data_IF_370519490722
#
_entry.id   IF_370519490722
#
_cell.length_a   1.000
_cell.length_b   1.000
_cell.length_c   1.000
_cell.angle_alpha   90.00
_cell.angle_beta   90.00
_cell.angle_gamma   90.00
#
_symmetry.space_group_name_H-M   'P 1'
#
loop_
_entity.id
_entity.type
_entity.pdbx_description
1 polymer ?
#
# COMPACT_ATOMS: atom_id res chain seq x y z
N UNK A 1 -3.57 -2.47 -20.05
CA UNK A 1 -4.02 -2.23 -18.66
C UNK A 1 -3.28 -1.95 -17.70
N UNK A 2 -3.99 -2.48 -16.41
CA UNK A 2 -3.39 -2.35 -14.95
C UNK A 2 -1.67 -2.44 -15.08
N UNK A 3 -1.30 -3.49 -15.38
CA UNK A 3 0.19 -4.26 -15.85
C UNK A 3 0.90 -3.26 -16.11
N UNK A 4 0.47 -2.71 -17.42
CA UNK A 4 1.21 -2.11 -18.11
C UNK A 4 1.32 0.10 -17.75
N UNK A 5 0.49 0.04 -16.91
CA UNK A 5 0.40 1.75 -16.45
C UNK A 5 1.61 1.67 -15.07
N UNK A 6 1.20 0.12 -14.43
CA UNK A 6 2.27 -0.05 -13.44
C UNK A 6 3.71 -0.32 -13.99
N UNK A 7 4.03 -0.79 -15.31
CA UNK A 7 5.20 -1.01 -15.72
C UNK A 7 5.79 0.03 -16.03
N UNK A 8 5.15 1.47 -16.75
CA UNK A 8 5.63 2.82 -17.39
C UNK A 8 6.15 3.58 -15.95
N UNK A 9 5.05 3.61 -15.04
CA UNK A 9 5.38 4.25 -13.65
C UNK A 9 6.97 3.97 -12.98
N UNK A 10 7.10 2.35 -13.13
CA UNK A 10 8.16 2.03 -12.40
C UNK A 10 9.58 2.55 -13.09
N UNK A 11 9.37 1.65 -14.73
CA UNK A 11 10.11 2.37 -15.89
C UNK A 11 11.00 4.06 -15.79
N UNK A 12 9.98 4.48 -15.69
CA UNK A 12 10.04 6.32 -15.33
C UNK A 12 10.80 6.35 -13.73
N UNK A 13 11.50 5.17 -13.40
CA UNK A 13 12.54 5.15 -11.77
C UNK A 13 13.55 5.38 -12.18
N UNK A 14 13.71 4.39 -13.55
CA UNK A 14 14.96 3.87 -14.35
C UNK A 14 16.22 5.12 -15.08
N UNK A 15 17.10 5.12 -14.51
CA UNK A 15 18.30 6.17 -15.14
C UNK A 15 18.43 6.29 -16.51
N UNK A 16 18.01 4.98 -17.14
CA UNK A 16 18.42 4.50 -17.96
C UNK A 16 17.39 4.86 -18.94
N UNK A 17 15.95 4.75 -18.64
CA UNK A 17 14.83 5.20 -19.49
C UNK A 17 14.66 6.33 -19.79
N UNK A 18 14.31 7.04 -21.34
CA UNK A 18 13.93 8.61 -21.48
C UNK A 18 12.51 8.28 -20.69
N UNK A 19 11.74 9.42 -20.81
CA UNK A 19 10.82 10.03 -20.11
C UNK A 19 9.66 9.41 -20.77
N UNK A 20 8.71 8.93 -20.90
CA UNK A 20 7.39 8.44 -21.13
C UNK A 20 6.14 8.67 -20.89
N UNK A 21 4.93 8.75 -21.49
CA UNK A 21 3.37 8.58 -21.17
C UNK A 21 3.62 7.48 -20.38
N UNK A 22 2.44 7.80 -19.18
CA UNK A 22 1.16 6.68 -18.78
C UNK A 22 0.17 6.46 -19.55
N UNK A 23 0.12 5.77 -20.55
CA UNK A 23 -1.19 5.38 -20.93
C UNK A 23 -2.00 4.34 -20.67
N UNK A 24 -1.22 3.05 -20.47
CA UNK A 24 -1.54 1.91 -19.94
C UNK A 24 -1.49 0.91 -21.04
N UNK A 25 -0.99 1.57 -22.60
CA UNK A 25 -0.94 0.66 -23.36
C UNK A 25 0.88 0.32 -23.65
N UNK A 26 1.01 -1.22 -24.34
CA UNK A 26 1.89 -1.44 -24.23
C UNK A 26 2.32 -1.11 -25.64
N UNK A 27 2.32 0.36 -26.23
CA UNK A 27 2.71 0.75 -27.72
C UNK A 27 4.55 0.99 -27.52
N UNK A 28 4.65 1.58 -28.64
CA UNK A 28 6.01 2.14 -29.28
C UNK A 28 6.77 2.45 -28.19
N UNK A 29 6.57 3.83 -27.57
CA UNK A 29 6.58 4.28 -26.34
C UNK A 29 7.61 3.46 -25.40
N UNK A 30 6.58 2.55 -24.46
CA UNK A 30 6.60 1.55 -23.44
C UNK A 30 8.08 0.40 -24.34
N UNK A 31 7.77 -0.22 -25.67
CA UNK A 31 8.53 -1.36 -25.99
C UNK A 31 10.14 -0.33 -25.96
N UNK A 32 10.03 0.89 -26.94
CA UNK A 32 11.51 1.31 -26.21
C UNK A 32 12.27 1.40 -25.04
N UNK A 33 11.09 2.17 -24.12
CA UNK A 33 11.87 2.39 -22.56
C UNK A 33 11.46 0.91 -22.08
N UNK A 34 11.03 -0.16 -22.50
CA UNK A 34 11.68 -1.18 -22.06
C UNK A 34 12.72 -2.01 -22.47
N UNK A 35 13.11 -1.35 -23.48
CA UNK A 35 14.43 -2.20 -24.66
C UNK A 35 15.43 -0.96 -24.17
N UNK A 36 15.24 0.12 -23.68
CA UNK A 36 16.08 1.15 -22.81
C UNK A 36 16.61 0.69 -21.71
N UNK A 37 16.15 0.11 -20.57
CA UNK A 37 16.32 -0.46 -19.59
C UNK A 37 16.72 -1.68 -19.60
N UNK A 38 16.26 -2.58 -20.48
CA UNK A 38 17.29 -4.09 -20.80
C UNK A 38 18.49 -3.54 -20.79
N UNK A 39 18.71 -3.17 -22.31
CA UNK A 39 20.16 -2.96 -22.93
C UNK A 39 20.42 -1.65 -21.50
N UNK A 40 20.58 -0.66 -20.70
CA UNK A 40 21.08 0.07 -19.52
C UNK A 40 21.40 -0.90 -18.82
N UNK A 41 20.93 -2.14 -18.54
CA UNK A 41 21.12 -3.43 -17.12
C UNK A 41 21.71 -4.64 -17.91
N UNK A 42 22.31 -4.27 -19.28
CA UNK A 42 22.93 -5.35 -19.78
C UNK A 42 22.03 -7.12 -19.87
N UNK A 43 20.42 -6.50 -20.00
CA UNK A 43 19.91 -7.91 -20.06
C UNK A 43 19.92 -8.72 -21.39
N UNK A 44 20.07 -10.17 -21.11
CA UNK A 44 19.97 -11.05 -22.28
C UNK A 44 18.59 -10.98 -23.00
N UNK A 45 17.69 -10.28 -22.94
CA UNK A 45 16.11 -10.39 -23.73
C UNK A 45 16.21 -9.94 -24.91
N UNK A 46 15.00 -9.97 -25.21
CA UNK A 46 14.46 -9.86 -26.58
C UNK A 46 14.03 -8.26 -26.80
N UNK A 47 14.73 -7.64 -27.22
CA UNK A 47 14.64 -5.79 -26.83
C UNK A 47 13.09 -5.72 -27.13
N UNK A 48 13.00 -4.58 -25.99
CA UNK A 48 11.51 -4.12 -26.00
C UNK A 48 10.40 -5.16 -25.64
N UNK A 49 11.00 -6.64 -25.64
CA UNK A 49 9.84 -7.45 -25.03
C UNK A 49 10.15 -7.52 -23.24
N UNK A 50 8.68 -7.56 -22.52
CA UNK A 50 8.92 -7.24 -21.46
C UNK A 50 8.25 -8.92 -21.03
N UNK A 51 9.81 -9.90 -20.59
CA UNK A 51 9.79 -11.38 -20.27
C UNK A 51 10.08 -11.44 -18.73
N UNK A 52 10.19 -12.75 -18.39
CA UNK A 52 10.28 -13.00 -17.12
C UNK A 52 11.34 -12.58 -16.45
N UNK A 53 12.54 -12.51 -17.26
CA UNK A 53 13.53 -11.76 -16.88
C UNK A 53 14.12 -10.03 -16.45
N UNK A 54 13.10 -9.05 -17.28
CA UNK A 54 13.46 -8.36 -17.47
C UNK A 54 11.99 -7.57 -16.20
N UNK A 55 11.11 -8.33 -16.15
CA UNK A 55 9.88 -8.30 -15.16
C UNK A 55 10.56 -8.72 -13.59
N UNK A 56 11.29 -9.37 -13.50
CA UNK A 56 11.99 -9.85 -12.25
C UNK A 56 12.87 -8.50 -12.05
N UNK A 57 13.67 -8.26 -12.46
CA UNK A 57 14.72 -6.96 -12.40
C UNK A 57 14.12 -5.74 -12.25
N UNK A 58 13.04 -5.75 -13.15
CA UNK A 58 11.69 -4.19 -12.89
C UNK A 58 11.79 -4.39 -11.60
N UNK A 59 10.99 -5.29 -10.76
CA UNK A 59 10.64 -5.36 -9.72
C UNK A 59 11.83 -5.46 -8.69
N UNK A 60 12.97 -5.67 -8.72
CA UNK A 60 14.02 -6.03 -7.77
C UNK A 60 14.56 -4.58 -8.00
N UNK A 61 14.74 -3.71 -9.01
CA UNK A 61 15.59 -2.74 -8.65
C UNK A 61 15.05 -0.86 -8.53
N UNK A 62 13.12 -1.30 -9.10
CA UNK A 62 12.19 0.10 -9.16
C UNK A 62 11.16 0.17 -8.37
N UNK A 63 11.02 -1.35 -7.65
CA UNK A 63 10.22 -1.44 -6.70
C UNK A 63 9.86 -0.25 -5.70
N UNK A 64 10.94 -0.12 -4.93
CA UNK A 64 11.55 0.86 -4.03
C UNK A 64 11.25 2.41 -4.03
N UNK A 65 10.27 2.91 -3.59
CA UNK A 65 9.57 4.50 -4.14
C UNK A 65 10.24 5.32 -3.63
N UNK A 66 11.22 5.29 -2.93
CA UNK A 66 12.08 6.43 -2.10
C UNK A 66 11.39 7.13 -1.12
N UNK A 67 10.13 6.74 -0.82
CA UNK A 67 9.11 7.86 0.12
C UNK A 67 9.53 7.61 1.47
N UNK A 68 9.05 8.78 1.48
CA UNK A 68 9.94 9.43 3.31
C UNK A 68 8.57 10.49 3.89
N UNK A 69 8.58 9.96 4.95
CA UNK A 69 7.29 10.75 5.58
C UNK A 69 7.84 11.65 6.11
N UNK A 70 7.80 13.05 5.82
CA UNK A 70 7.67 14.08 6.08
C UNK A 70 7.47 14.59 7.69
N UNK A 71 6.17 13.70 7.89
CA UNK A 71 5.59 14.52 9.14
C UNK A 71 4.60 15.33 9.25
N UNK A 72 4.35 15.76 8.13
CA UNK A 72 3.27 16.73 7.34
C UNK A 72 1.78 16.13 7.75
N UNK A 73 0.96 16.80 8.33
CA UNK A 73 -0.34 17.06 7.82
C UNK A 73 -1.12 18.32 7.57
N UNK A 74 -1.58 18.04 6.71
CA UNK A 74 -2.22 19.27 5.73
C UNK A 74 -3.61 19.66 6.69
N UNK A 75 -4.01 20.59 6.91
CA UNK A 75 -5.05 21.24 7.28
C UNK A 75 -6.52 20.72 6.67
N UNK A 76 -7.37 19.74 7.90
CA UNK A 76 -8.75 19.30 7.40
C UNK A 76 -8.76 18.02 7.80
N UNK A 77 -7.65 17.24 8.04
CA UNK A 77 -7.13 15.91 8.59
C UNK A 77 -7.10 15.94 10.41
N UNK A 78 -7.56 15.20 10.75
CA UNK A 78 -7.61 14.99 12.37
C UNK A 78 -6.57 13.71 12.57
N UNK A 79 -5.98 12.93 11.84
CA UNK A 79 -5.43 11.86 12.37
C UNK A 79 -4.00 11.80 11.75
N UNK A 80 -2.89 10.62 11.91
CA UNK A 80 -2.22 10.44 10.95
C UNK A 80 -1.63 8.69 11.19
N UNK A 81 -1.70 7.63 10.46
CA UNK A 81 -1.59 6.65 11.13
C UNK A 81 0.11 6.36 9.87
N UNK A 82 1.35 6.52 11.01
CA UNK A 82 2.33 6.26 10.61
C UNK A 82 2.82 4.26 10.43
N UNK A 83 3.32 3.77 9.42
CA UNK A 83 4.00 2.02 9.27
C UNK A 83 4.78 2.14 8.92
N UNK A 84 6.47 1.86 9.64
CA UNK A 84 7.68 1.67 9.01
C UNK A 84 7.51 -0.05 8.48
N UNK A 85 8.09 -0.16 7.60
CA UNK A 85 8.13 -1.36 6.65
C UNK A 85 8.99 -2.19 6.27
N UNK A 86 9.88 -3.03 6.12
CA UNK A 86 10.62 -3.73 5.43
C UNK A 86 10.28 -4.64 4.56
N UNK A 87 11.31 -4.25 3.34
CA UNK A 87 10.95 -5.17 2.03
C UNK A 87 10.16 -6.74 2.75
N UNK A 88 11.28 -6.86 3.51
CA UNK A 88 10.75 -8.60 3.94
C UNK A 88 9.11 -7.97 4.82
N UNK A 89 7.91 -8.27 4.48
CA UNK A 89 7.24 -8.35 5.04
C UNK A 89 6.31 -9.01 5.90
N UNK A 90 7.84 -10.30 6.17
CA UNK A 90 7.08 -11.16 7.82
C UNK A 90 7.68 -10.24 8.45
N UNK A 91 7.98 -9.23 8.48
CA UNK A 91 8.64 -8.83 9.87
C UNK A 91 7.12 -8.36 10.34
N UNK A 92 6.86 -8.19 11.97
CA UNK A 92 5.25 -7.02 12.10
C UNK A 92 6.36 -5.79 12.50
N UNK A 93 5.77 -4.78 12.50
CA UNK A 93 6.21 -3.65 13.21
C UNK A 93 5.52 -2.71 13.93
N UNK A 94 6.01 -2.23 14.36
CA UNK A 94 4.86 -0.68 15.78
C UNK A 94 4.15 0.31 14.41
N UNK A 95 3.33 0.33 14.30
CA UNK A 95 2.79 1.38 13.92
C UNK A 95 2.52 2.69 14.91
N UNK A 96 2.06 3.94 14.53
CA UNK A 96 1.91 5.28 15.57
C UNK A 96 1.25 5.76 15.01
N UNK A 97 -0.08 5.78 15.56
CA UNK A 97 -1.29 7.02 15.61
C UNK A 97 -0.83 7.92 16.25
N UNK A 98 -1.10 9.33 15.35
CA UNK A 98 -0.59 10.48 15.41
C UNK A 98 -1.94 11.96 15.35
N UNK A 99 -1.73 12.99 16.23
CA UNK A 99 -2.93 13.79 16.40
C UNK A 99 -3.13 14.43 14.87
N UNK A 100 -3.72 15.60 14.61
CA UNK A 100 -3.30 16.67 13.76
C UNK A 100 -2.51 17.35 13.88
N UNK A 101 -2.05 17.36 15.11
CA UNK A 101 -0.75 18.33 15.49
C UNK A 101 0.77 17.47 15.01
N UNK A 102 0.63 16.62 14.81
CA UNK A 102 1.79 14.95 14.80
C UNK A 102 2.09 14.90 15.96
N UNK A 103 1.17 15.26 17.19
CA UNK A 103 1.86 14.51 18.53
C UNK A 103 1.64 12.94 18.54
N UNK A 104 2.56 12.42 19.18
CA UNK A 104 2.33 10.70 19.03
C UNK A 104 1.10 10.05 19.88
N UNK A 105 0.05 9.55 19.69
CA UNK A 105 -1.08 8.85 20.87
C UNK A 105 -0.68 7.40 21.31
N UNK A 106 -0.94 7.07 19.84
CA UNK A 106 -0.71 5.48 20.41
C UNK A 106 0.41 4.45 19.40
N UNK A 107 0.75 3.48 20.19
CA UNK A 107 1.80 2.98 19.22
C UNK A 107 1.30 1.31 19.69
N UNK A 108 1.30 0.64 18.23
CA UNK A 108 0.58 -1.05 18.43
C UNK A 108 1.94 -1.20 17.31
N UNK A 109 1.39 -2.93 17.46
CA UNK A 109 1.89 -4.02 16.49
C UNK A 109 1.35 -4.17 15.36
N UNK A 110 1.57 -4.13 14.16
CA UNK A 110 0.91 -4.63 13.13
C UNK A 110 1.76 -5.40 11.70
N UNK A 111 0.90 -6.09 11.30
CA UNK A 111 1.35 -7.07 10.15
C UNK A 111 0.85 -6.34 8.27
N UNK A 112 1.24 -6.12 7.22
CA UNK A 112 1.59 -5.75 6.54
C UNK A 112 2.09 -6.92 5.19
N UNK A 113 1.85 -7.96 5.58
CA UNK A 113 2.06 -9.38 5.11
C UNK A 113 0.87 -9.53 3.77
N UNK A 114 1.00 -9.71 2.87
CA UNK A 114 -0.01 -10.23 1.67
C UNK A 114 -0.25 -11.76 1.58
N UNK A 115 -0.66 -12.17 0.42
CA UNK A 115 -0.73 -13.17 0.12
C UNK A 115 0.50 -14.03 -0.17
N UNK A 116 1.10 -15.35 -0.36
CA UNK A 116 1.89 -16.37 -0.64
C UNK A 116 1.29 -16.52 -1.72
N UNK A 117 2.09 -16.43 -3.10
CA UNK A 117 1.88 -17.36 -4.45
C UNK A 117 1.89 -19.00 -4.14
N UNK A 118 0.86 -19.70 -4.12
CA UNK A 118 0.68 -20.93 -4.13
C UNK A 118 1.26 -21.65 -4.65
N UNK A 119 2.04 -21.48 -5.32
CA UNK A 119 2.80 -22.55 -6.68
C UNK A 119 4.14 -22.48 -6.37
N UNK A 120 4.93 -20.98 -6.61
CA UNK A 120 6.10 -20.78 -5.89
C UNK A 120 6.58 -20.57 -4.38
N UNK A 121 5.75 -20.70 -3.52
CA UNK A 121 5.75 -20.26 -1.64
C UNK A 121 5.71 -19.02 -1.63
N UNK A 122 6.21 -18.00 -2.43
CA UNK A 122 6.98 -16.89 -1.95
C UNK A 122 5.71 -15.65 -2.16
N UNK A 123 6.07 -14.45 -0.99
CA UNK A 123 5.05 -13.33 -0.92
C UNK A 123 5.09 -12.74 -2.11
N UNK A 124 3.58 -12.48 -2.44
CA UNK A 124 3.27 -11.50 -3.58
C UNK A 124 3.71 -10.28 -3.35
N UNK A 125 4.07 -9.52 -4.65
CA UNK A 125 4.47 -8.21 -4.16
C UNK A 125 3.51 -7.08 -4.02
N UNK A 126 3.98 -6.08 -3.64
CA UNK A 126 2.80 -4.83 -3.04
C UNK A 126 1.74 -4.02 -4.57
N UNK A 127 2.35 -4.23 -5.38
CA UNK A 127 1.94 -3.92 -7.06
C UNK A 127 0.78 -4.95 -7.55
N UNK A 128 0.63 -6.13 -6.79
CA UNK A 128 -0.67 -6.86 -6.96
C UNK A 128 -2.21 -6.91 -5.81
N UNK A 129 -3.34 -7.34 -6.22
CA UNK A 129 -4.21 -7.12 -6.10
C UNK A 129 -4.22 -7.84 -4.06
N UNK A 130 -3.66 -8.77 -3.93
CA UNK A 130 -3.37 -9.62 -2.68
C UNK A 130 -2.48 -9.69 -2.34
N UNK A 131 -1.45 -8.76 -3.26
CA UNK A 131 -0.08 -8.86 -2.38
C UNK A 131 0.41 -8.08 -1.03
N UNK A 132 1.57 -7.50 -0.72
CA UNK A 132 1.56 -6.57 0.58
C UNK A 132 1.36 -5.47 0.44
N UNK A 133 1.02 -4.70 1.52
CA UNK A 133 0.65 -3.44 1.44
C UNK A 133 1.59 -3.01 0.85
N UNK A 134 1.21 -1.93 -0.04
CA UNK A 134 1.66 -0.58 -0.78
C UNK A 134 2.31 0.14 0.18
N UNK A 135 3.57 0.52 -0.01
CA UNK A 135 4.36 2.03 0.54
C UNK A 135 3.39 3.21 -0.37
N UNK A 136 3.83 4.59 0.68
CA UNK A 136 3.20 5.66 -0.43
C UNK A 136 2.89 6.42 1.31
N UNK A 137 2.09 7.57 1.05
CA UNK A 137 1.40 8.23 1.30
C UNK A 137 -0.66 8.19 0.38
N UNK A 138 -1.18 8.38 1.93
CA UNK A 138 -2.80 7.75 1.09
C UNK A 138 -3.96 8.42 2.59
N UNK A 139 -4.68 8.62 2.00
CA UNK A 139 -6.20 9.36 2.71
C UNK A 139 -6.56 8.40 2.99
N UNK A 140 -7.02 8.18 4.63
CA UNK A 140 -7.60 7.14 5.31
C UNK A 140 -8.59 7.76 6.42
N UNK A 141 -9.85 6.59 5.91
CA UNK A 141 -10.97 7.25 6.72
C UNK A 141 -11.28 6.13 7.64
N UNK A 142 -12.07 6.33 8.62
CA UNK A 142 -13.00 5.59 9.47
C UNK A 142 -14.69 4.94 8.96
N UNK A 143 -14.72 3.81 8.78
CA UNK A 143 -15.51 3.23 8.34
C UNK A 143 -16.62 2.31 9.31
N UNK A 144 -18.27 2.15 9.13
CA UNK A 144 -18.63 1.06 9.77
C UNK A 144 -18.08 -0.14 9.75
N UNK A 145 -18.69 -1.26 10.72
CA UNK A 145 -17.57 -2.58 10.21
C UNK A 145 -18.04 -3.19 9.63
N UNK A 146 -17.16 -4.49 8.41
CA UNK A 146 -17.45 -5.31 7.81
C UNK A 146 -18.41 -6.41 7.65
N UNK A 147 -19.35 -6.37 7.39
CA UNK A 147 -20.55 -7.95 7.33
C UNK A 147 -19.80 -8.75 8.30
N UNK A 148 -18.59 -9.45 7.74
CA UNK A 148 -18.34 -10.67 8.12
C UNK A 148 -17.05 -10.16 9.39
N UNK A 149 -17.70 -10.26 10.85
CA UNK A 149 -16.91 -9.79 11.99
C UNK A 149 -15.54 -10.96 12.07
N UNK A 150 -15.69 -12.62 11.32
CA UNK A 150 -14.91 -13.03 11.27
C UNK A 150 -13.67 -12.54 11.01
N UNK A 151 -13.49 -12.21 9.70
CA UNK A 151 -12.60 -11.81 8.93
C UNK A 151 -12.14 -10.16 9.33
N UNK A 152 -13.01 -9.66 9.85
CA UNK A 152 -12.58 -8.21 9.73
C UNK A 152 -12.52 -7.33 11.39
N UNK A 153 -13.71 -8.67 11.76
CA UNK A 153 -13.46 -7.82 13.44
C UNK A 153 -14.61 -7.07 13.87
N UNK A 154 -15.41 -7.09 15.44
CA UNK A 154 -16.92 -6.23 15.25
C UNK A 154 -16.49 -5.27 15.36
N UNK A 155 -15.51 -4.54 15.04
CA UNK A 155 -15.09 -2.98 14.98
C UNK A 155 -15.16 -2.29 13.76
N UNK A 156 -15.52 -0.85 13.91
CA UNK A 156 -15.26 -0.01 12.67
C UNK A 156 -13.82 0.00 11.98
N UNK A 157 -13.84 -0.34 10.72
CA UNK A 157 -12.80 -0.52 9.79
C UNK A 157 -11.68 0.75 9.51
N UNK A 158 -10.73 0.91 9.10
CA UNK A 158 -9.95 2.37 8.95
C UNK A 158 -9.04 1.92 7.46
N UNK A 159 -10.27 2.88 6.28
CA UNK A 159 -9.55 2.23 4.98
C UNK A 159 -8.80 3.24 4.30
N UNK A 160 -8.02 2.94 3.47
CA UNK A 160 -7.57 3.25 2.44
C UNK A 160 -8.14 3.58 1.20
N UNK A 161 -8.41 5.20 1.12
CA UNK A 161 -9.22 6.01 0.16
C UNK A 161 -8.36 5.84 -1.42
N UNK A 162 -7.15 6.64 -1.20
CA UNK A 162 -6.96 6.99 -2.33
C UNK A 162 -5.41 7.45 -2.45
N UNK A 163 -4.78 7.17 -3.24
CA UNK A 163 -3.27 7.19 -3.08
C UNK A 163 -2.50 8.89 -3.19
N UNK A 164 -1.55 9.43 -2.50
CA UNK A 164 -1.15 10.32 -2.68
C UNK A 164 0.23 10.77 -2.98
N UNK A 165 1.00 9.78 -2.45
CA UNK A 165 2.80 9.92 -2.61
C UNK A 165 3.28 8.08 -2.97
N UNK A 166 4.50 7.75 -3.58
CA UNK A 166 4.85 6.27 -3.86
C UNK A 166 4.01 5.31 -4.28
N UNK A 167 4.72 4.24 -4.05
CA UNK A 167 3.70 3.35 -4.88
C UNK A 167 2.52 3.28 -4.81
N UNK A 168 1.71 3.78 -3.52
CA UNK A 168 0.13 4.21 -3.46
C UNK A 168 -0.47 4.84 -4.51
N UNK A 169 0.62 5.87 -4.94
CA UNK A 169 0.03 6.70 -5.78
C UNK A 169 0.74 6.81 -7.89
N UNK A 170 0.80 5.46 -7.88
CA UNK A 170 0.96 4.83 -9.58
C UNK A 170 0.15 4.85 -10.07
N UNK A 171 -0.61 5.88 -11.31
CA UNK A 171 -1.76 5.54 -11.69
C UNK A 171 -1.34 6.47 -13.29
N UNK A 172 -2.54 6.68 -13.80
CA UNK A 172 -2.48 7.61 -15.23
C UNK A 172 -2.39 8.40 -15.27
N UNK A 173 -2.92 9.23 -14.01
CA UNK A 173 -2.76 10.42 -13.19
C UNK A 173 -2.93 10.68 -12.03
N UNK A 174 -3.22 11.77 -11.64
CA UNK A 174 -3.62 12.40 -10.18
C UNK A 174 -4.77 11.72 -10.17
N UNK A 175 -5.68 11.62 -10.65
CA UNK A 175 -7.33 11.28 -10.47
C UNK A 175 -7.42 9.80 -10.33
N UNK A 176 -6.35 8.82 -11.28
CA UNK A 176 -6.09 7.84 -11.28
C UNK A 176 -5.46 7.17 -10.88
N UNK A 177 -5.28 7.07 -9.69
CA UNK A 177 -4.31 6.39 -8.53
C UNK A 177 -4.30 4.67 -8.30
N UNK A 178 -3.13 4.14 -7.68
CA UNK A 178 -3.01 2.47 -7.58
C UNK A 178 -4.34 1.98 -6.18
N UNK A 179 -4.56 3.28 -5.21
CA UNK A 179 -5.82 3.43 -4.96
C UNK A 179 -6.61 4.22 -5.29
N UNK A 180 -7.93 4.00 -5.82
CA UNK A 180 -8.63 2.63 -5.35
C UNK A 180 -8.68 1.87 -6.73
N UNK A 181 -8.15 2.12 -8.47
CA UNK A 181 -8.46 1.63 -8.85
C UNK A 181 -7.26 0.56 -9.67
N UNK A 182 -6.51 0.29 -9.08
CA UNK A 182 -5.83 -0.79 -9.46
C UNK A 182 -5.67 -1.75 -8.23
N UNK A 183 -5.80 -1.54 -7.50
CA UNK A 183 -6.17 -2.01 -5.67
C UNK A 183 -7.14 -1.04 -5.41
N UNK A 184 -8.19 -1.58 -4.74
CA UNK A 184 -9.43 -1.50 -3.56
C UNK A 184 -9.27 -2.21 -2.47
N UNK A 185 -9.98 -1.78 -1.20
CA UNK A 185 -10.67 -2.83 0.00
C UNK A 185 -9.06 -2.89 1.22
N UNK A 186 -8.20 -2.04 1.18
CA UNK A 186 -6.98 -2.09 1.96
C UNK A 186 -7.02 -1.34 3.19
N UNK A 187 -7.45 -2.31 4.34
CA UNK A 187 -7.94 -1.96 5.92
C UNK A 187 -7.13 -1.96 6.58
N UNK A 188 -7.06 -1.42 7.29
CA UNK A 188 -6.47 -1.47 8.68
C UNK A 188 -7.87 -2.18 9.82
N UNK A 189 -7.41 -3.49 10.02
CA UNK A 189 -8.83 -4.45 10.83
C UNK A 189 -7.95 -5.48 11.39
N UNK A 190 -8.72 -5.79 12.18
CA UNK A 190 -8.66 -7.62 12.74
C UNK A 190 -9.49 -8.58 12.67
N UNK A 191 -9.65 -9.73 13.30
CA UNK A 191 -10.17 -10.93 12.85
C UNK A 191 -10.15 -12.26 13.80
N UNK A 192 -11.01 -12.55 13.82
CA UNK A 192 -10.93 -14.36 14.65
C UNK A 192 -9.94 -15.23 13.85
N UNK A 193 -8.71 -15.62 14.39
CA UNK A 193 -7.96 -16.04 13.47
C UNK A 193 -7.81 -17.94 14.14
N UNK A 194 -7.98 -18.65 13.50
CA UNK A 194 -8.09 -20.01 14.57
C UNK A 194 -6.80 -20.25 15.18
N UNK A 195 -6.76 -20.90 16.20
CA UNK A 195 -5.19 -21.33 16.37
C UNK A 195 -4.36 -20.14 16.78
N UNK A 196 -4.77 -19.20 16.85
CA UNK A 196 -3.91 -18.22 17.20
C UNK A 196 -3.68 -17.78 18.22
N UNK A 197 -3.06 -17.02 18.73
CA UNK A 197 -2.87 -16.07 20.11
C UNK A 197 -1.93 -14.71 19.98
N UNK A 198 -1.48 -13.76 21.33
CA UNK A 198 -1.43 -12.61 21.07
C UNK A 198 0.23 -12.92 21.08
N UNK A 199 0.10 -14.39 21.39
CA UNK A 199 2.15 -14.49 21.61
C UNK A 199 2.96 -14.68 20.44
N UNK A 200 1.36 -15.54 19.42
CA UNK A 200 2.22 -15.31 17.66
C UNK A 200 2.30 -14.30 16.77
N UNK A 201 2.72 -14.55 15.74
CA UNK A 201 2.64 -13.84 14.56
C UNK A 201 1.30 -13.60 13.94
N UNK A 202 0.96 -12.29 13.59
CA UNK A 202 -0.22 -12.31 13.13
C UNK A 202 -0.63 -12.76 11.75
N UNK A 203 -1.68 -13.85 11.51
CA UNK A 203 -1.68 -14.29 10.38
C UNK A 203 -1.55 -13.37 9.18
N UNK A 204 -1.20 -13.50 7.67
CA UNK A 204 -1.28 -12.98 6.57
C UNK A 204 -2.61 -12.64 6.17
N UNK A 205 -2.48 -11.26 5.36
CA UNK A 205 -3.59 -10.60 4.93
C UNK A 205 -4.06 -11.09 3.09
N UNK A 206 -4.68 -10.75 2.76
CA UNK A 206 -4.50 -10.60 1.34
C UNK A 206 -4.42 -8.79 1.16
N UNK A 207 -3.00 -7.99 1.95
CA UNK A 207 -2.10 -6.75 2.04
C UNK A 207 -3.13 -6.08 3.27
N UNK A 208 -4.40 -6.19 3.08
CA UNK A 208 -4.80 -5.40 4.63
C UNK A 208 -3.57 -5.63 5.35
N UNK A 209 -3.64 -4.36 6.39
CA UNK A 209 -2.87 -3.91 7.71
C UNK A 209 -3.85 -4.92 8.59
N UNK A 210 -3.42 -5.89 9.31
CA UNK A 210 -3.20 -6.46 10.82
C UNK A 210 -3.07 -5.82 11.91
N UNK A 211 -3.76 -5.81 12.80
CA UNK A 211 -3.58 -5.40 14.38
C UNK A 211 -4.33 -6.29 15.05
N UNK A 212 -3.55 -6.54 16.66
CA UNK A 212 -4.28 -7.69 17.48
C UNK A 212 -5.60 -6.06 17.78
N UNK A 213 -6.94 -7.46 18.10
CA UNK A 213 -8.11 -7.16 18.71
C UNK A 213 -8.05 -6.01 19.47
N UNK A 214 -7.63 -6.12 20.61
CA UNK A 214 -7.14 -5.14 21.62
C UNK A 214 -6.39 -3.86 20.96
N UNK A 215 -5.89 -3.74 20.52
CA UNK A 215 -4.88 -2.53 19.74
C UNK A 215 -6.30 -1.51 18.83
N UNK A 216 -6.94 -2.58 17.74
CA UNK A 216 -7.67 -2.06 16.79
C UNK A 216 -8.77 -1.88 17.91
N UNK A 217 -9.34 -2.10 19.03
CA UNK A 217 -10.50 -1.49 19.64
C UNK A 217 -9.80 -0.73 20.23
N UNK A 218 -8.87 0.09 20.89
CA UNK A 218 -7.69 0.70 21.45
C UNK A 218 -8.47 2.32 20.27
N UNK A 219 -7.72 1.53 19.30
CA UNK A 219 -7.89 2.75 17.72
C UNK A 219 -9.10 3.50 17.90
N UNK A 220 -10.29 2.50 17.64
CA UNK A 220 -11.51 3.31 17.68
C UNK A 220 -12.11 3.96 18.58
N UNK A 221 -11.82 3.65 19.49
CA UNK A 221 -11.69 4.04 20.66
C UNK A 221 -11.18 5.43 20.69
N UNK A 222 -10.19 6.05 20.59
CA UNK A 222 -9.23 6.86 20.12
C UNK A 222 -9.49 7.65 18.93
N UNK A 223 -10.05 7.39 17.77
CA UNK A 223 -10.33 8.06 16.82
C UNK A 223 -11.83 8.86 16.84
N UNK A 224 -12.62 7.66 17.55
CA UNK A 224 -14.01 8.37 17.62
C UNK A 224 -14.32 8.81 18.74
N UNK A 225 -13.96 8.96 20.31
CA UNK A 225 -13.99 10.02 21.54
C UNK A 225 -13.21 11.12 21.67
N UNK A 226 -11.76 10.52 21.01
CA UNK A 226 -10.42 11.40 21.42
C UNK A 226 -10.16 12.48 20.39
N UNK A 227 -10.41 11.77 19.46
CA UNK A 227 -10.08 12.82 18.18
C UNK A 227 -11.26 13.05 17.27
N UNK A 228 -13.05 12.96 18.03
CA UNK A 228 -13.65 13.26 17.18
C UNK A 228 -13.79 12.81 15.23
N UNK A 229 -13.64 11.77 14.92
CA UNK A 229 -13.26 11.04 13.84
C UNK A 229 -14.46 10.60 13.60
N UNK A 230 -15.39 10.80 12.95
CA UNK A 230 -17.08 10.14 12.53
C UNK A 230 -16.46 9.03 11.51
N UNK A 231 -17.47 8.22 11.90
CA UNK A 231 -17.73 6.90 11.05
C UNK A 231 -18.68 7.06 10.43
N UNK A 232 -17.99 6.57 9.18
CA UNK A 232 -18.48 6.53 8.06
C UNK A 232 -19.60 5.38 7.36
N UNK A 233 -20.27 5.46 7.05
CA UNK A 233 -21.29 4.08 6.31
C UNK A 233 -20.25 3.72 5.10
N UNK A 234 -19.79 2.16 5.18
CA UNK A 234 -18.90 1.66 4.61
C UNK A 234 -19.11 1.29 3.00
N UNK A 235 -18.47 2.29 2.36
CA UNK A 235 -18.76 1.40 0.49
C UNK A 235 -18.61 0.21 0.14
N UNK A 236 -18.00 -0.63 0.89
CA UNK A 236 -17.44 -1.61 0.18
C UNK A 236 -16.88 -1.66 -0.56
N UNK A 237 -16.99 -2.01 -2.06
CA UNK A 237 -16.30 -2.09 -3.26
C UNK A 237 -16.50 -1.03 -4.71
N UNK A 238 -17.49 -0.26 -3.79
CA UNK A 238 -17.99 1.07 -4.50
C UNK A 238 -16.85 1.97 -4.78
N UNK A 239 -16.35 1.93 -6.26
CA UNK A 239 -15.55 3.07 -6.35
C UNK A 239 -16.33 4.28 -6.98
N UNK A 240 -15.59 5.12 -6.44
CA UNK A 240 -15.92 6.60 -5.57
C UNK A 240 -16.40 6.83 -4.09
N UNK A 241 -15.20 6.84 -3.80
CA UNK A 241 -15.39 7.15 -1.87
C UNK A 241 -16.27 8.36 -1.42
N UNK A 242 -17.64 8.45 -1.11
CA UNK A 242 -18.23 9.78 -1.40
C UNK A 242 -18.55 10.26 0.27
N UNK A 243 -17.19 10.34 0.90
CA UNK A 243 -16.53 11.42 1.66
C UNK A 243 -15.25 11.65 1.63
N UNK A 244 -15.46 13.02 2.55
CA UNK A 244 -13.95 13.75 2.60
C UNK A 244 -13.11 12.91 3.49
N UNK A 245 -12.25 12.21 3.64
CA UNK A 245 -11.58 11.45 4.10
C UNK A 245 -10.87 12.29 5.47
N UNK A 246 -10.66 11.59 6.91
CA UNK A 246 -10.46 12.37 7.70
C UNK A 246 -9.04 12.43 8.34
N UNK A 247 -8.44 11.31 8.05
CA UNK A 247 -6.87 10.89 8.27
C UNK A 247 -6.02 10.63 6.82
N UNK A 248 -4.65 10.16 7.48
CA UNK A 248 -3.97 9.82 6.59
C UNK A 248 -3.20 8.35 7.46
N UNK A 249 -2.84 7.70 5.91
CA UNK A 249 -2.14 6.68 6.11
C UNK A 249 -0.87 6.74 5.36
N UNK A 250 0.30 6.52 6.46
CA UNK A 250 1.92 6.55 5.47
C UNK A 250 2.41 5.24 6.16
N UNK A 251 2.66 4.58 4.93
CA UNK A 251 3.91 3.68 4.81
C UNK A 251 5.00 3.62 4.12
N UNK A 252 6.23 3.42 4.86
CA UNK A 252 7.66 3.85 4.51
C UNK A 252 8.42 2.70 4.78
N UNK A 253 8.96 1.94 3.59
CA UNK A 253 9.89 0.93 3.59
C UNK A 253 11.39 1.21 3.98
N UNK A 254 11.81 1.02 5.12
CA UNK A 254 13.32 1.21 5.46
C UNK A 254 14.62 0.54 5.23
N UNK A 255 14.25 -0.44 4.62
CA UNK A 255 15.42 -1.09 3.88
C UNK A 255 15.49 -1.18 2.63
N UNK A 256 15.04 -0.43 2.13
CA UNK A 256 14.93 -0.16 0.19
C UNK A 256 16.57 0.03 -0.04
N UNK A 257 17.08 0.32 -1.24
CA UNK A 257 18.44 0.66 -1.86
C UNK A 257 17.77 1.20 -3.16
N UNK A 258 18.68 2.57 -3.13
CA UNK A 258 18.50 3.19 -4.56
C UNK A 258 19.44 2.39 -5.02
N UNK A 259 19.66 1.94 -5.94
CA UNK A 259 20.87 1.45 -6.83
C UNK A 259 21.54 2.70 -7.86
N UNK A 260 22.00 3.44 -6.90
CA UNK A 260 22.82 4.49 -8.23
C UNK A 260 22.96 3.97 -9.47
#
# INVERSE_FOLDING_TARGET
GKDVTILQNLLLRSKYVDPIGTSGAYDKPTSKAVAQFQQGNKLNSTPGVFDIATASLVLKQLMYDGYHDDGTIPKGYKFKLYIPVYADRTKETNATLYDNQHKPIYTFIVRCHGSMDLETGMAVNQLTTNGNTPTGLMSFDLNSPEPNHKSFGPFPVVRAVEGIKGNAAIGRDAENTFLPYYRDGLLLHTGEWANWNASMPMPNSNGCIHAHPADLKRVDDILTHDLGVAVRPNPFKGISYPYKPQGLLSIEQLDGRIKS
#
